data_IF_215657518416
#
_entry.id   IF_215657518416
#
_cell.length_a   1.000
_cell.length_b   1.000
_cell.length_c   1.000
_cell.angle_alpha   90.00
_cell.angle_beta   90.00
_cell.angle_gamma   90.00
#
_symmetry.space_group_name_H-M   'P 1'
#
loop_
_entity.id
_entity.type
_entity.pdbx_description
1 polymer ?
#
# COMPACT_ATOMS: atom_id res chain seq x y z
N UNK A 1 36.92 -11.22 -17.42
CA UNK A 1 37.18 -11.74 -15.90
C UNK A 1 36.01 -13.34 -15.53
N UNK A 2 37.14 -14.09 -15.28
CA UNK A 2 36.33 -15.20 -16.13
C UNK A 2 35.91 -15.92 -14.41
N UNK A 3 34.39 -16.30 -14.68
CA UNK A 3 33.51 -16.39 -13.58
C UNK A 3 34.24 -18.03 -12.79
N UNK A 4 34.78 -17.95 -11.71
CA UNK A 4 35.03 -19.50 -11.10
C UNK A 4 34.08 -20.69 -11.81
N UNK A 5 34.80 -21.82 -11.95
CA UNK A 5 33.93 -22.98 -12.19
C UNK A 5 33.59 -23.40 -10.63
N UNK A 6 32.39 -23.37 -10.10
CA UNK A 6 31.66 -23.59 -9.01
C UNK A 6 32.00 -25.15 -8.75
N UNK A 7 32.22 -25.20 -7.77
CA UNK A 7 32.85 -26.90 -6.61
C UNK A 7 31.79 -27.33 -6.75
N UNK A 8 31.70 -29.32 -6.62
CA UNK A 8 30.68 -29.73 -6.12
C UNK A 8 29.96 -28.81 -4.78
N UNK A 9 30.89 -28.93 -3.82
CA UNK A 9 30.27 -28.53 -2.47
C UNK A 9 29.58 -26.93 -3.44
N UNK A 10 29.73 -26.17 -3.96
CA UNK A 10 28.78 -25.12 -4.18
C UNK A 10 27.59 -25.35 -5.10
N UNK A 11 27.76 -26.44 -5.84
CA UNK A 11 26.64 -26.64 -6.48
C UNK A 11 25.27 -27.82 -5.42
N UNK A 12 25.94 -28.28 -4.30
CA UNK A 12 25.11 -28.50 -3.42
C UNK A 12 24.42 -27.66 -2.53
N UNK A 13 25.36 -26.58 -2.05
CA UNK A 13 24.83 -25.44 -1.26
C UNK A 13 23.72 -24.46 -2.09
N UNK A 14 23.78 -24.03 -3.65
CA UNK A 14 23.18 -23.70 -4.18
C UNK A 14 21.83 -24.55 -4.46
N UNK A 15 21.25 -25.91 -4.79
CA UNK A 15 20.40 -26.79 -5.04
C UNK A 15 19.87 -26.15 -3.50
N UNK A 16 20.55 -26.84 -2.24
CA UNK A 16 20.17 -26.50 -1.18
C UNK A 16 19.03 -25.40 -0.78
N UNK A 17 19.93 -24.22 -1.22
CA UNK A 17 19.28 -22.93 -0.51
C UNK A 17 18.27 -22.56 -1.58
N UNK A 18 18.09 -23.23 -2.84
CA UNK A 18 17.22 -23.26 -3.68
C UNK A 18 15.91 -23.40 -3.58
N UNK A 19 16.20 -25.04 -2.66
CA UNK A 19 15.11 -25.46 -2.26
C UNK A 19 14.55 -25.01 -0.96
N UNK A 20 15.32 -24.53 -0.43
CA UNK A 20 14.54 -24.20 0.90
C UNK A 20 14.07 -22.98 0.83
N UNK A 21 14.33 -22.01 -0.60
CA UNK A 21 13.17 -20.96 -1.11
C UNK A 21 11.67 -21.62 -1.49
N UNK A 22 11.92 -22.87 -1.61
CA UNK A 22 10.37 -23.55 -1.61
C UNK A 22 9.99 -23.64 -1.28
N UNK A 23 10.31 -24.07 0.76
CA UNK A 23 9.85 -24.54 1.50
C UNK A 23 10.64 -25.86 1.89
N UNK A 24 11.26 -26.52 0.98
CA UNK A 24 12.02 -27.97 1.44
C UNK A 24 13.16 -27.79 1.79
N UNK A 25 13.07 -28.66 2.76
CA UNK A 25 14.07 -28.54 4.02
C UNK A 25 14.97 -29.53 3.61
N UNK A 26 15.79 -29.39 2.70
CA UNK A 26 16.95 -30.19 2.18
C UNK A 26 18.11 -29.88 2.21
N UNK A 27 18.62 -30.78 2.95
CA UNK A 27 20.46 -30.74 3.42
C UNK A 27 20.92 -30.87 2.83
N UNK A 28 22.34 -30.87 2.82
CA UNK A 28 23.44 -30.98 1.40
C UNK A 28 24.23 -32.51 1.93
N UNK A 29 24.09 -33.38 3.07
CA UNK A 29 24.25 -34.91 3.31
C UNK A 29 22.81 -35.37 2.88
N UNK A 30 21.70 -35.11 2.69
CA UNK A 30 20.75 -36.06 1.88
C UNK A 30 20.75 -35.86 0.58
N UNK A 31 20.76 -34.27 0.18
CA UNK A 31 21.40 -34.17 -1.22
C UNK A 31 22.75 -35.03 -1.83
N UNK A 32 23.45 -34.97 -1.19
CA UNK A 32 24.68 -36.18 -1.31
C UNK A 32 24.32 -37.34 -1.39
N UNK A 33 23.44 -38.25 -0.14
CA UNK A 33 23.01 -39.49 -0.32
C UNK A 33 22.09 -39.73 -1.99
N UNK A 34 20.96 -38.79 -2.17
CA UNK A 34 20.28 -39.09 -3.12
C UNK A 34 21.27 -39.07 -4.45
N UNK A 35 21.98 -38.32 -4.48
CA UNK A 35 23.48 -37.89 -5.76
C UNK A 35 24.06 -39.47 -5.93
N UNK A 36 24.62 -40.08 -4.50
CA UNK A 36 25.23 -41.54 -5.08
C UNK A 36 24.32 -42.21 -4.99
N UNK A 37 23.14 -42.43 -4.68
CA UNK A 37 21.88 -43.85 -4.79
C UNK A 37 21.49 -43.22 -6.26
N UNK A 38 21.89 -42.37 -7.40
CA UNK A 38 21.17 -42.32 -8.29
C UNK A 38 22.40 -41.72 -9.50
N UNK A 39 23.62 -41.76 -8.84
CA UNK A 39 24.64 -41.67 -9.73
C UNK A 39 24.60 -40.04 -10.74
N UNK A 40 24.47 -39.21 -9.85
CA UNK A 40 24.16 -38.00 -9.96
C UNK A 40 25.47 -37.17 -10.10
N UNK A 41 25.91 -36.61 -11.23
CA UNK A 41 27.44 -35.72 -11.64
C UNK A 41 27.11 -34.60 -11.53
N UNK A 42 28.15 -33.77 -11.89
CA UNK A 42 28.25 -32.56 -12.09
C UNK A 42 26.87 -31.62 -12.52
N UNK A 43 26.64 -32.36 -13.50
CA UNK A 43 25.68 -31.85 -15.00
C UNK A 43 24.20 -31.78 -13.84
N UNK A 44 23.78 -33.15 -13.40
CA UNK A 44 22.81 -33.20 -12.93
C UNK A 44 22.66 -32.23 -11.54
N UNK A 45 23.46 -31.96 -11.14
CA UNK A 45 23.39 -31.03 -9.59
C UNK A 45 22.94 -29.66 -10.26
N UNK A 46 23.85 -29.67 -11.17
CA UNK A 46 23.63 -27.73 -11.68
C UNK A 46 22.13 -27.72 -12.23
N UNK A 47 21.74 -29.02 -13.04
CA UNK A 47 20.47 -28.97 -13.44
C UNK A 47 19.36 -28.88 -12.05
N UNK A 48 19.37 -29.69 -11.55
CA UNK A 48 18.69 -30.06 -10.25
C UNK A 48 18.56 -28.14 -9.32
N UNK A 49 19.77 -27.46 -9.41
CA UNK A 49 20.09 -25.91 -8.79
C UNK A 49 18.94 -25.00 -9.73
N UNK A 50 19.44 -25.32 -10.80
CA UNK A 50 18.68 -23.85 -11.70
C UNK A 50 16.90 -24.61 -11.74
N UNK A 51 16.63 -25.90 -11.42
CA UNK A 51 15.18 -26.11 -11.74
C UNK A 51 14.62 -25.58 -10.29
N UNK A 52 14.94 -25.90 -9.23
CA UNK A 52 14.62 -25.72 -7.92
C UNK A 52 14.58 -24.04 -7.88
N UNK A 53 15.63 -22.81 -8.48
CA UNK A 53 15.63 -21.63 -8.41
C UNK A 53 14.06 -21.29 -9.64
N UNK A 54 14.19 -21.72 -10.41
CA UNK A 54 13.30 -21.54 -11.63
C UNK A 54 11.87 -21.76 -10.56
N UNK A 55 11.68 -22.88 -10.24
CA UNK A 55 10.65 -23.10 -9.45
C UNK A 55 9.73 -22.05 -8.34
N UNK A 56 11.19 -21.63 -7.37
CA UNK A 56 11.45 -20.86 -6.47
C UNK A 56 10.70 -19.82 -6.58
N UNK A 57 11.61 -18.93 -8.11
CA UNK A 57 11.17 -17.91 -8.43
C UNK A 57 9.58 -17.46 -9.02
N UNK A 58 8.99 -18.55 -9.42
CA UNK A 58 7.62 -18.81 -10.12
C UNK A 58 6.61 -19.12 -9.10
N UNK A 59 7.05 -19.39 -7.58
CA UNK A 59 6.55 -19.64 -6.27
C UNK A 59 6.21 -18.03 -5.95
N UNK A 60 7.38 -17.44 -6.04
CA UNK A 60 7.87 -16.04 -5.42
C UNK A 60 6.56 -15.19 -5.89
N UNK A 61 6.60 -15.10 -7.40
CA UNK A 61 5.81 -14.30 -8.60
C UNK A 61 4.29 -14.77 -8.16
N UNK A 62 4.28 -16.16 -8.09
CA UNK A 62 2.61 -16.31 -7.82
C UNK A 62 1.99 -15.81 -6.37
N UNK A 63 2.85 -15.94 -5.22
CA UNK A 63 3.00 -15.32 -3.66
C UNK A 63 2.52 -13.52 -4.16
N UNK A 64 3.37 -12.97 -4.72
CA UNK A 64 3.44 -11.40 -4.98
C UNK A 64 2.31 -11.18 -5.86
N UNK A 65 1.56 -11.81 -6.73
CA UNK A 65 0.76 -11.55 -7.27
C UNK A 65 -1.05 -11.84 -6.41
N UNK A 66 -0.62 -12.63 -5.60
CA UNK A 66 -2.08 -12.98 -5.14
C UNK A 66 -1.89 -11.88 -3.66
N UNK A 67 -0.27 -11.19 -2.96
CA UNK A 67 -0.53 -10.08 -2.01
C UNK A 67 -0.84 -8.59 -3.45
N UNK A 68 -0.44 -8.48 -4.25
CA UNK A 68 -1.11 -7.85 -4.91
C UNK A 68 -2.84 -7.64 -5.22
N UNK A 69 -3.48 -8.72 -5.41
CA UNK A 69 -4.95 -8.71 -5.53
C UNK A 69 -5.55 -8.76 -3.96
N UNK A 70 -4.70 -9.47 -3.11
CA UNK A 70 -5.91 -9.26 -1.56
C UNK A 70 -5.08 -7.80 -1.14
N UNK A 71 -4.53 -6.88 -1.61
CA UNK A 71 -3.81 -5.62 -0.84
C UNK A 71 -5.30 -4.65 -1.15
N UNK A 72 -6.19 -4.70 -2.17
CA UNK A 72 -7.21 -4.00 -2.33
C UNK A 72 -6.72 -2.56 -3.17
N UNK A 73 -4.86 -2.70 -3.45
CA UNK A 73 -4.29 -1.83 -4.62
C UNK A 73 -4.89 -1.34 -5.64
N UNK A 74 -5.05 -0.05 -6.54
CA UNK A 74 -5.48 0.02 -7.78
C UNK A 74 -4.92 -1.10 -8.96
N UNK A 75 -5.26 -2.08 -9.81
CA UNK A 75 -4.36 -2.75 -10.69
C UNK A 75 -4.44 -2.10 -12.22
N UNK A 76 -5.48 -1.70 -12.67
CA UNK A 76 -5.59 -0.80 -13.66
C UNK A 76 -4.41 -0.20 -14.43
N UNK A 77 -4.02 0.94 -12.70
CA UNK A 77 -2.93 2.05 -13.21
C UNK A 77 -2.49 1.90 -12.05
N UNK A 78 -0.93 1.01 -12.32
CA UNK A 78 -0.46 0.79 -10.60
C UNK A 78 0.39 1.89 -10.44
N UNK A 79 0.29 3.19 -9.31
CA UNK A 79 1.38 3.96 -8.45
C UNK A 79 2.15 3.11 -8.14
N UNK A 80 3.45 3.64 -8.70
CA UNK A 80 4.80 2.93 -8.34
C UNK A 80 5.83 4.22 -7.94
N UNK A 81 6.98 3.93 -7.24
CA UNK A 81 7.78 5.18 -7.27
C UNK A 81 8.62 4.92 -8.32
N UNK A 82 8.84 4.47 -9.58
CA UNK A 82 9.47 4.48 -10.96
C UNK A 82 8.36 5.80 -11.54
N UNK A 83 6.95 5.89 -11.23
CA UNK A 83 6.39 6.41 -12.10
C UNK A 83 5.52 7.54 -11.38
N UNK A 84 6.36 7.81 -10.54
CA UNK A 84 6.29 9.43 -9.64
C UNK A 84 7.20 9.86 -9.84
N UNK A 85 6.88 11.34 -10.13
CA UNK A 85 7.89 12.36 -10.27
C UNK A 85 8.17 13.02 -9.75
N UNK A 86 9.86 12.71 -9.02
CA UNK A 86 10.29 13.20 -7.96
C UNK A 86 10.96 14.68 -8.31
N UNK A 87 11.35 14.77 -9.34
CA UNK A 87 12.33 16.20 -9.51
C UNK A 87 11.50 17.41 -9.18
N UNK A 88 9.66 17.07 -9.27
CA UNK A 88 8.86 18.32 -8.49
C UNK A 88 9.08 18.67 -7.51
N UNK A 89 9.71 17.34 -6.98
CA UNK A 89 9.47 17.74 -5.11
C UNK A 89 11.10 18.50 -4.70
N UNK A 90 10.53 19.72 -4.42
CA UNK A 90 11.68 20.58 -3.81
C UNK A 90 11.27 20.99 -2.41
N UNK A 91 12.53 21.28 -1.55
CA UNK A 91 12.35 21.64 -0.28
C UNK A 91 13.53 20.90 0.11
N UNK A 92 14.07 21.44 1.63
CA UNK A 92 15.01 20.73 2.12
C UNK A 92 14.82 19.60 2.94
N UNK A 93 13.59 19.16 2.63
CA UNK A 93 13.79 17.84 3.48
C UNK A 93 13.02 16.77 2.02
N UNK A 94 13.07 17.22 0.92
CA UNK A 94 12.64 16.51 -0.74
C UNK A 94 13.69 15.16 -0.45
N UNK A 95 14.64 14.83 -0.10
CA UNK A 95 15.73 13.54 -0.17
C UNK A 95 15.01 12.77 0.71
N UNK A 96 14.11 13.29 1.85
CA UNK A 96 13.41 12.09 2.75
C UNK A 96 12.37 10.95 1.67
N UNK A 97 11.68 12.22 0.41
CA UNK A 97 10.29 11.11 -0.32
C UNK A 97 11.32 9.98 -0.79
N UNK A 98 12.60 10.41 -1.58
CA UNK A 98 13.30 9.72 -2.29
C UNK A 98 14.05 8.59 -1.86
N UNK A 99 13.70 8.24 -0.51
CA UNK A 99 14.46 7.34 0.42
C UNK A 99 13.02 6.41 0.65
N UNK A 100 11.54 6.57 0.51
CA UNK A 100 10.50 5.70 0.65
C UNK A 100 11.02 4.16 0.45
N UNK A 101 11.37 3.94 -0.87
CA UNK A 101 11.27 3.17 -1.77
C UNK A 101 12.32 2.06 -0.48
N UNK A 102 12.68 1.96 0.36
CA UNK A 102 13.30 1.11 1.05
C UNK A 102 12.78 0.67 2.34
N UNK A 103 11.78 1.83 2.25
CA UNK A 103 11.00 0.97 3.69
C UNK A 103 11.01 1.11 4.82
N UNK A 104 11.72 1.73 5.06
CA UNK A 104 12.64 1.64 6.51
C UNK A 104 11.70 2.15 7.89
N UNK A 105 10.66 2.97 7.61
CA UNK A 105 9.45 3.38 8.54
C UNK A 105 8.73 2.03 8.82
N UNK A 106 8.44 0.99 7.63
CA UNK A 106 8.15 -0.13 8.05
C UNK A 106 9.09 -1.09 8.86
N UNK A 107 10.04 -1.29 8.83
CA UNK A 107 10.88 -1.63 9.42
C UNK A 107 11.77 -1.44 10.66
N UNK A 108 11.03 -0.16 11.09
CA UNK A 108 11.58 0.51 12.23
C UNK A 108 10.18 0.70 12.78
N UNK A 109 9.03 0.04 12.73
CA UNK A 109 8.07 0.35 13.06
C UNK A 109 7.34 1.57 12.66
N UNK A 110 7.46 2.39 12.33
CA UNK A 110 7.07 4.17 11.95
C UNK A 110 5.73 3.63 11.18
N UNK A 111 4.64 4.35 11.72
CA UNK A 111 4.01 5.00 10.93
C UNK A 111 4.52 6.38 9.99
N UNK A 112 3.39 6.60 8.86
CA UNK A 112 3.51 7.43 7.46
C UNK A 112 2.95 7.96 7.21
N UNK A 113 2.88 9.33 7.28
CA UNK A 113 1.44 10.60 7.27
C UNK A 113 2.08 11.31 5.95
N UNK A 114 1.44 11.15 4.70
CA UNK A 114 1.18 12.48 4.10
C UNK A 114 0.13 13.53 3.75
N UNK A 115 0.62 14.64 4.46
CA UNK A 115 -0.61 15.51 4.55
C UNK A 115 -0.76 16.86 3.69
N UNK A 116 -1.49 17.63 3.06
CA UNK A 116 -1.58 18.71 2.31
C UNK A 116 -2.39 18.46 1.11
N UNK A 117 -2.40 19.52 0.18
CA UNK A 117 -3.97 20.10 -0.66
C UNK A 117 -4.02 18.78 -1.54
N UNK A 118 -5.41 18.54 -2.17
CA UNK A 118 -5.91 17.74 -3.34
C UNK A 118 -4.85 18.17 -4.20
N UNK A 119 -4.27 16.66 -4.97
CA UNK A 119 -3.58 16.30 -6.36
C UNK A 119 -2.30 16.42 -6.25
N UNK A 120 -1.40 16.35 -4.71
CA UNK A 120 0.04 16.79 -4.89
C UNK A 120 0.80 15.07 -4.94
N UNK A 121 0.32 14.46 -5.08
CA UNK A 121 0.26 12.88 -5.01
C UNK A 121 0.32 11.94 -4.07
N UNK A 122 -0.18 12.48 -2.82
CA UNK A 122 0.09 11.77 -2.07
C UNK A 122 -0.98 10.14 -1.50
N UNK A 123 -1.96 10.04 -2.03
CA UNK A 123 -2.68 8.53 -2.31
C UNK A 123 -1.41 8.08 -3.33
N UNK A 124 -0.70 8.72 -4.36
CA UNK A 124 0.44 8.09 -5.21
C UNK A 124 1.39 7.56 -4.39
N UNK A 125 1.57 8.24 -3.57
CA UNK A 125 3.00 7.74 -2.43
C UNK A 125 2.65 6.73 -1.90
N UNK A 126 1.37 6.92 -1.45
CA UNK A 126 1.05 5.31 -0.20
C UNK A 126 0.54 4.43 -0.85
N UNK A 127 -0.06 4.51 -2.43
CA UNK A 127 -0.03 3.47 -2.69
C UNK A 127 1.46 2.35 -3.56
N UNK A 128 2.23 3.19 -4.11
CA UNK A 128 3.42 2.86 -4.42
C UNK A 128 4.22 1.94 -3.21
N UNK A 129 4.32 2.26 -1.93
CA UNK A 129 4.62 2.32 -0.95
C UNK A 129 4.22 0.45 -0.59
N UNK A 130 2.70 0.74 -0.36
CA UNK A 130 1.99 -0.41 -0.54
C UNK A 130 2.45 -1.49 -1.43
N UNK A 131 2.96 -1.14 -2.81
CA UNK A 131 3.05 -2.31 -3.48
C UNK A 131 4.43 -2.52 -3.26
N UNK A 132 5.25 -1.67 -2.97
CA UNK A 132 6.11 -2.10 -2.89
C UNK A 132 6.89 -3.50 -1.95
N UNK A 133 5.53 -3.29 -0.71
CA UNK A 133 5.74 -3.89 0.57
C UNK A 133 5.25 -5.18 0.06
N UNK A 134 4.09 -5.61 -1.00
CA UNK A 134 3.87 -6.71 -1.85
C UNK A 134 5.28 -7.39 -2.57
N UNK A 135 5.85 -6.40 -3.36
CA UNK A 135 6.87 -7.03 -4.26
C UNK A 135 7.70 -7.63 -3.15
N UNK A 136 8.01 -7.08 -1.43
CA UNK A 136 9.13 -8.06 -0.97
C UNK A 136 8.33 -9.01 -0.26
N UNK A 137 6.74 -8.88 -0.34
CA UNK A 137 6.38 -10.35 0.09
C UNK A 137 5.66 -10.17 1.38
N UNK A 138 5.40 -8.80 1.81
CA UNK A 138 4.98 -8.40 3.22
C UNK A 138 2.96 -8.17 2.45
N UNK A 139 2.31 -8.32 3.40
CA UNK A 139 1.14 -7.91 3.08
C UNK A 139 0.73 -6.70 3.13
N UNK A 140 0.43 -6.07 2.36
CA UNK A 140 -0.63 -4.66 2.55
C UNK A 140 -2.12 -4.91 2.26
N UNK A 141 -2.38 -3.54 3.04
CA UNK A 141 -4.39 -3.66 2.92
C UNK A 141 -4.53 -2.19 2.79
N UNK A 142 -5.05 -1.36 1.62
CA UNK A 142 -5.47 -0.42 1.43
C UNK A 142 -6.63 -0.31 1.64
N UNK A 143 -7.10 0.89 2.02
CA UNK A 143 -8.92 1.15 2.16
C UNK A 143 -9.10 3.06 2.18
N UNK A 144 -10.27 3.13 1.92
CA UNK A 144 -10.12 4.86 2.23
C UNK A 144 -11.19 4.85 3.52
N UNK A 145 -10.74 6.03 3.72
CA UNK A 145 -10.88 6.44 5.62
C UNK A 145 -12.73 6.52 5.32
N UNK A 146 -13.55 6.67 4.00
CA UNK A 146 -15.46 6.26 4.30
C UNK A 146 -15.34 4.90 4.36
N UNK A 147 -14.77 4.48 3.65
CA UNK A 147 -14.83 2.34 3.33
C UNK A 147 -14.58 2.24 4.38
N UNK A 148 -13.39 2.87 5.26
CA UNK A 148 -12.88 1.97 6.23
C UNK A 148 -14.36 2.38 7.43
N UNK A 149 -14.88 3.24 7.79
CA UNK A 149 -16.05 3.88 8.58
C UNK A 149 -17.59 2.75 7.97
N UNK A 150 -17.70 2.95 7.03
CA UNK A 150 -18.76 1.87 6.46
C UNK A 150 -18.83 0.52 7.00
N UNK A 151 -17.30 -0.22 7.00
CA UNK A 151 -17.35 -1.35 7.37
C UNK A 151 -17.02 -1.36 9.00
N UNK A 152 -16.30 -0.53 9.96
CA UNK A 152 -16.94 -0.50 11.16
C UNK A 152 -18.39 -0.28 11.46
N UNK A 153 -19.19 0.42 10.77
CA UNK A 153 -20.35 0.55 11.29
C UNK A 153 -21.04 -0.80 11.33
N UNK A 154 -21.12 -1.68 10.11
CA UNK A 154 -21.19 -2.69 9.58
C UNK A 154 -20.55 -3.73 10.62
N UNK A 155 -19.29 -3.42 10.79
CA UNK A 155 -18.97 -4.77 12.26
C UNK A 155 -19.61 -4.65 13.04
N UNK A 156 -20.39 -3.51 13.98
CA UNK A 156 -20.67 -3.24 15.44
C UNK A 156 -22.23 -3.72 15.04
N UNK A 157 -23.06 -3.37 14.26
CA UNK A 157 -24.46 -3.68 13.78
C UNK A 157 -24.45 -5.40 13.74
N UNK A 158 -23.38 -5.59 12.80
CA UNK A 158 -23.46 -7.59 12.58
C UNK A 158 -22.65 -7.94 14.25
N UNK A 159 -21.98 -7.52 14.88
CA UNK A 159 -21.30 -8.14 15.96
C UNK A 159 -20.28 -8.67 16.04
N UNK A 160 -19.51 -8.06 14.40
CA UNK A 160 -18.25 -8.86 13.68
C UNK A 160 -16.65 -8.18 14.16
N UNK A 161 -17.05 -7.03 15.10
CA UNK A 161 -16.36 -5.99 15.39
C UNK A 161 -14.32 -6.81 15.32
N UNK A 162 -14.50 -7.70 16.34
CA UNK A 162 -13.47 -8.61 16.60
C UNK A 162 -12.34 -8.90 15.50
N UNK A 163 -13.23 -9.65 14.58
CA UNK A 163 -13.08 -10.39 13.24
C UNK A 163 -12.64 -8.80 12.29
N UNK A 164 -13.18 -7.81 12.24
CA UNK A 164 -12.83 -6.91 11.68
C UNK A 164 -11.40 -6.20 11.72
N UNK A 165 -11.30 -5.96 13.11
CA UNK A 165 -9.87 -5.13 13.96
C UNK A 165 -9.06 -6.45 13.06
N UNK A 166 -9.01 -7.49 13.77
CA UNK A 166 -8.35 -8.57 13.13
C UNK A 166 -7.78 -8.60 11.79
N UNK A 167 -8.76 -8.35 11.19
CA UNK A 167 -8.25 -8.59 9.70
C UNK A 167 -7.63 -6.73 9.35
N UNK A 168 -7.51 -5.69 10.18
CA UNK A 168 -7.02 -4.58 9.27
C UNK A 168 -5.22 -4.55 10.61
N UNK A 169 -5.43 -5.55 11.57
CA UNK A 169 -3.94 -5.68 12.02
C UNK A 169 -3.38 -6.45 11.60
N UNK A 170 -3.64 -7.33 11.15
CA UNK A 170 -2.95 -8.88 10.20
C UNK A 170 -2.31 -8.34 8.86
N UNK A 171 -2.12 -7.12 7.91
CA UNK A 171 -1.50 -6.44 7.31
C UNK A 171 0.05 -5.79 8.09
N UNK A 172 1.19 -6.40 7.32
CA UNK A 172 2.43 -5.32 7.71
C UNK A 172 2.33 -3.85 7.34
N UNK A 173 1.77 -3.58 6.24
CA UNK A 173 1.49 -2.28 5.71
C UNK A 173 -0.28 -2.15 5.47
N UNK A 174 -0.79 -0.98 6.23
CA UNK A 174 -2.24 -0.50 6.40
C UNK A 174 -2.25 1.00 5.92
N UNK A 175 -2.76 0.82 4.72
CA UNK A 175 -2.97 2.80 4.07
C UNK A 175 -4.53 2.68 3.83
N UNK A 176 -4.43 3.77 4.84
CA UNK A 176 -5.88 4.72 5.23
C UNK A 176 -5.87 5.92 4.20
N UNK A 177 -6.46 6.03 3.40
CA UNK A 177 -6.21 7.44 2.15
C UNK A 177 -7.96 7.94 2.67
N UNK A 178 -7.44 9.39 2.44
CA UNK A 178 -8.40 10.38 2.62
C UNK A 178 -9.18 10.34 4.00
N UNK A 179 -7.98 10.28 5.03
CA UNK A 179 -8.34 10.87 6.52
C UNK A 179 -8.97 12.33 6.36
N UNK A 180 -9.96 12.43 6.90
CA UNK A 180 -10.51 13.36 7.22
C UNK A 180 -11.68 13.94 6.49
N UNK A 181 -11.94 12.82 4.95
CA UNK A 181 -13.10 13.25 4.53
C UNK A 181 -14.41 12.54 4.96
N UNK A 182 -14.57 12.39 6.14
CA UNK A 182 -15.69 11.91 6.59
C UNK A 182 -15.46 11.47 8.26
N UNK A 183 -16.73 11.86 9.15
CA UNK A 183 -16.46 12.20 10.82
C UNK A 183 -16.53 10.62 10.94
N UNK A 184 -16.00 9.97 11.71
CA UNK A 184 -15.98 8.59 13.08
C UNK A 184 -16.88 9.15 13.88
N UNK A 185 -18.29 8.15 13.93
CA UNK A 185 -18.52 8.41 15.30
C UNK A 185 -18.08 7.40 16.20
N UNK A 186 -18.21 7.55 18.02
CA UNK A 186 -17.88 6.65 18.79
C UNK A 186 -17.50 5.56 18.84
N UNK A 187 -18.33 4.51 18.42
CA UNK A 187 -18.39 3.23 18.41
C UNK A 187 -17.17 2.90 17.21
N UNK A 188 -17.16 3.39 15.91
CA UNK A 188 -16.28 3.31 14.95
C UNK A 188 -14.44 3.94 15.24
N UNK A 189 -14.87 4.88 16.23
CA UNK A 189 -14.04 5.69 16.74
C UNK A 189 -12.83 4.59 17.82
N UNK A 190 -13.92 4.23 18.78
CA UNK A 190 -13.56 3.14 19.38
C UNK A 190 -12.48 1.90 18.78
N UNK A 191 -13.49 1.27 17.73
CA UNK A 191 -12.43 0.17 17.12
C UNK A 191 -11.64 0.71 16.14
N UNK A 192 -11.35 1.69 15.65
CA UNK A 192 -10.32 2.33 14.94
C UNK A 192 -9.32 1.98 16.51
N UNK A 193 -9.19 2.65 17.83
CA UNK A 193 -8.57 2.69 18.50
C UNK A 193 -7.79 1.37 18.93
N UNK A 194 -8.96 0.58 18.85
CA UNK A 194 -8.57 -1.35 19.17
C UNK A 194 -7.74 -1.52 17.97
N UNK A 195 -7.45 -1.61 16.73
CA UNK A 195 -6.71 -0.99 15.52
C UNK A 195 -5.24 -0.58 15.41
N UNK A 196 -5.19 0.80 15.88
CA UNK A 196 -4.17 1.49 16.10
C UNK A 196 -3.02 0.58 17.39
N UNK A 197 -3.97 0.51 18.35
CA UNK A 197 -3.05 -0.10 19.49
C UNK A 197 -2.68 -1.19 19.38
N UNK A 198 -3.31 -2.00 18.97
CA UNK A 198 -2.84 -3.50 18.68
C UNK A 198 -1.82 -3.77 17.39
N UNK A 199 -1.83 -3.11 16.54
CA UNK A 199 -0.97 -2.65 15.92
C UNK A 199 0.29 -1.93 16.33
N UNK A 200 0.06 -0.68 17.46
CA UNK A 200 1.62 -0.30 18.18
C UNK A 200 2.49 -1.28 18.85
N UNK A 201 1.53 -2.45 19.60
CA UNK A 201 2.40 -3.61 19.94
C UNK A 201 2.63 -4.55 19.18
N UNK A 202 2.55 -4.82 18.17
CA UNK A 202 2.63 -5.89 17.13
C UNK A 202 3.79 -6.20 16.49
N UNK A 203 4.33 -7.18 16.50
CA UNK A 203 5.89 -7.90 16.49
C UNK A 203 5.85 -7.78 14.76
N UNK A 204 7.04 -7.41 14.11
CA UNK A 204 7.63 -7.69 12.65
C UNK A 204 7.31 -6.26 12.95
N UNK A 205 7.53 -6.27 10.86
CA UNK A 205 7.45 -5.29 9.85
C UNK A 205 6.01 -4.64 10.33
N UNK A 206 6.06 -3.84 10.49
CA UNK A 206 4.54 -2.78 10.68
C UNK A 206 4.89 -1.54 10.70
N UNK A 207 3.40 -0.65 9.56
CA UNK A 207 3.40 0.39 9.31
C UNK A 207 1.70 0.89 9.55
N UNK A 208 1.45 2.22 9.39
CA UNK A 208 0.46 2.31 8.57
C UNK A 208 0.55 3.59 8.55
N UNK A 209 -0.05 3.72 7.28
CA UNK A 209 0.25 4.99 6.05
C UNK A 209 -1.21 5.54 5.85
N UNK A 210 -0.82 7.04 6.37
CA UNK A 210 -2.28 7.99 6.55
C UNK A 210 -2.36 8.92 5.27
N UNK A 211 -3.06 9.35 4.66
CA UNK A 211 -3.03 10.47 3.53
C UNK A 211 -4.35 11.39 4.24
N UNK A 212 -3.90 12.82 4.15
CA UNK A 212 -4.75 13.90 4.31
C UNK A 212 -4.71 15.40 3.83
N UNK A 213 -5.69 15.62 3.60
CA UNK A 213 -6.26 16.98 2.83
C UNK A 213 -6.08 18.09 4.33
N UNK A 214 -6.69 17.36 5.29
CA UNK A 214 -6.39 18.56 6.27
C UNK A 214 -4.87 18.17 7.71
N UNK A 215 -4.55 19.52 8.45
CA UNK A 215 -3.63 19.08 9.16
C UNK A 215 -3.40 18.25 10.19
N UNK A 216 -2.27 18.12 10.91
CA UNK A 216 -3.34 16.70 12.14
C UNK A 216 -3.57 17.27 13.02
N UNK A 217 -3.38 18.59 13.45
CA UNK A 217 -3.98 19.19 14.37
C UNK A 217 -5.80 19.63 14.01
N UNK A 218 -6.61 19.22 13.35
CA UNK A 218 -7.85 19.47 12.52
C UNK A 218 -8.34 18.06 13.04
N UNK A 219 -7.37 16.71 12.82
CA UNK A 219 -7.72 15.60 12.97
C UNK A 219 -9.38 14.68 14.40
N UNK A 220 -8.75 15.56 15.58
CA UNK A 220 -10.00 15.50 16.51
C UNK A 220 -11.17 15.68 16.11
N UNK A 221 -11.17 16.36 15.23
CA UNK A 221 -12.88 17.09 14.80
C UNK A 221 -13.56 16.40 13.23
N UNK A 222 -13.07 14.70 13.04
CA UNK A 222 -12.90 14.01 12.22
C UNK A 222 -13.47 12.49 13.23
N UNK A 223 -13.00 12.34 14.64
CA UNK A 223 -13.65 11.57 15.22
C UNK A 223 -14.33 12.05 16.43
N UNK A 224 -15.09 11.05 16.86
CA UNK A 224 -15.90 11.61 18.10
C UNK A 224 -15.54 10.50 19.18
N UNK A 225 -14.87 11.05 19.95
CA UNK A 225 -14.63 10.61 20.99
C UNK A 225 -13.70 11.37 22.17
N UNK A 226 -13.71 11.28 23.33
CA UNK A 226 -12.79 11.87 24.56
C UNK A 226 -11.26 11.89 24.20
N UNK A 227 -11.04 10.92 25.71
CA UNK A 227 -9.74 10.82 26.13
C UNK A 227 -8.89 9.42 25.48
N UNK A 228 -10.06 8.50 24.78
CA UNK A 228 -9.48 7.63 23.66
C UNK A 228 -8.96 8.12 22.08
N UNK A 229 -9.67 9.44 22.40
CA UNK A 229 -9.25 9.56 20.77
C UNK A 229 -7.57 10.43 20.82
N UNK A 230 -7.32 11.11 22.00
CA UNK A 230 -6.28 11.47 22.60
C UNK A 230 -4.88 10.71 22.25
N UNK A 231 -5.47 9.60 22.93
CA UNK A 231 -4.35 8.23 22.91
C UNK A 231 -4.18 7.66 21.15
N UNK A 232 -5.26 8.04 20.57
CA UNK A 232 -5.18 7.05 19.12
C UNK A 232 -4.48 8.09 18.80
N UNK A 233 -4.32 9.22 18.45
CA UNK A 233 -3.92 10.41 17.72
C UNK A 233 -2.30 10.18 18.50
N UNK A 234 -1.94 9.97 19.65
CA UNK A 234 -0.69 10.02 20.27
C UNK A 234 0.10 8.85 19.69
N UNK A 235 -0.89 7.87 19.34
CA UNK A 235 0.10 6.17 19.33
C UNK A 235 0.15 6.46 17.43
N UNK A 236 -0.54 7.03 16.93
CA UNK A 236 -0.44 7.00 15.39
C UNK A 236 0.85 8.14 15.30
N UNK A 237 0.96 9.12 15.73
CA UNK A 237 1.81 9.93 15.51
C UNK A 237 3.23 9.90 16.67
N UNK A 238 3.33 8.87 17.29
CA UNK A 238 4.70 8.83 18.11
C UNK A 238 5.63 7.88 16.63
N UNK A 239 6.30 8.41 16.91
CA UNK A 239 7.79 8.89 16.13
C UNK A 239 7.22 8.35 14.53
N UNK A 240 6.25 8.66 14.00
CA UNK A 240 5.85 8.65 12.71
C UNK A 240 6.69 10.19 11.77
N UNK A 241 6.75 9.71 10.42
CA UNK A 241 7.35 10.18 9.60
C UNK A 241 6.14 11.01 8.93
N UNK A 242 6.18 12.12 9.06
CA UNK A 242 5.07 13.27 8.90
C UNK A 242 5.49 13.73 7.66
N UNK A 243 5.24 13.97 6.31
CA UNK A 243 5.68 14.69 5.13
C UNK A 243 4.43 15.53 4.73
N UNK A 244 4.82 17.20 4.87
CA UNK A 244 3.92 18.12 4.94
C UNK A 244 4.25 18.43 3.57
N UNK A 245 3.39 18.21 2.55
CA UNK A 245 3.15 18.40 1.09
C UNK A 245 2.61 19.85 0.62
N UNK A 246 3.48 20.28 0.07
CA UNK A 246 2.99 21.99 -0.23
C UNK A 246 3.21 22.16 -1.86
N UNK A 247 2.37 22.59 -2.81
CA UNK A 247 2.33 23.11 -3.93
C UNK A 247 1.04 22.60 -5.02
N UNK A 248 1.35 23.24 -6.01
CA UNK A 248 0.48 22.84 -7.47
C UNK A 248 0.19 21.19 -7.86
N UNK A 249 -1.52 21.36 -7.86
CA UNK A 249 -1.99 20.10 -8.20
C UNK A 249 -0.97 19.17 -9.25
N UNK A 250 -1.00 18.35 -9.32
CA UNK A 250 -0.45 17.34 -10.56
C UNK A 250 -2.12 16.89 -11.77
N UNK A 251 -3.29 17.25 -11.02
CA UNK A 251 -4.14 17.13 -11.72
C UNK A 251 -4.34 18.11 -12.92
N UNK A 252 -5.23 18.02 -14.07
CA UNK A 252 -5.03 19.30 -14.57
C UNK A 252 -4.02 19.67 -15.77
N UNK A 253 -3.39 18.90 -15.85
CA UNK A 253 -2.38 19.09 -17.21
C UNK A 253 -3.01 18.34 -18.05
N UNK A 254 -3.22 18.82 -19.22
CA UNK A 254 -3.66 18.25 -20.49
C UNK A 254 -5.35 18.11 -20.24
N UNK A 255 -6.11 19.02 -19.45
CA UNK A 255 -7.32 19.64 -19.96
C UNK A 255 -7.75 20.48 -20.70
N UNK A 256 -8.26 19.59 -22.42
CA UNK A 256 -8.99 20.41 -23.41
C UNK A 256 -10.14 21.15 -22.73
N UNK A 257 -10.06 22.19 -22.19
CA UNK A 257 -11.03 23.35 -21.79
C UNK A 257 -11.84 23.79 -23.17
N UNK A 258 -13.26 23.45 -22.90
CA UNK A 258 -14.29 23.92 -24.01
C UNK A 258 -15.32 24.96 -23.43
N UNK A 259 -15.38 25.78 -23.85
CA UNK A 259 -16.37 27.10 -23.50
C UNK A 259 -17.72 27.09 -24.25
N UNK A 260 -18.92 26.73 -23.85
CA UNK A 260 -20.09 26.51 -24.44
C UNK A 260 -20.96 27.45 -23.84
N UNK A 261 -21.52 28.14 -24.17
CA UNK A 261 -22.50 28.90 -24.21
C UNK A 261 -24.13 28.84 -25.12
N UNK A 262 -25.19 28.37 -24.32
CA UNK A 262 -26.80 28.40 -24.65
C UNK A 262 -27.04 29.30 -25.14
N UNK A 263 -27.05 29.56 -26.07
CA UNK A 263 -27.94 30.63 -26.75
C UNK A 263 -29.63 30.90 -26.78
N UNK A 264 -30.26 31.78 -25.63
CA UNK A 264 -31.68 31.78 -25.77
C UNK A 264 -32.31 31.80 -26.83
N UNK A 265 -33.32 30.70 -26.88
CA UNK A 265 -34.40 30.58 -27.58
C UNK A 265 -35.12 31.51 -27.72
N UNK A 266 -35.17 32.35 -28.95
CA UNK A 266 -35.79 33.19 -29.67
C UNK A 266 -37.45 32.60 -29.66
N UNK A 267 -38.39 33.00 -29.13
CA UNK A 267 -39.47 32.72 -29.06
C UNK A 267 -40.36 33.73 -30.58
N UNK A 268 -40.82 33.44 -31.72
CA UNK A 268 -41.52 33.68 -32.09
C UNK A 268 -42.79 34.14 -31.54
N UNK A 269 -42.90 35.49 -30.83
CA UNK A 269 -44.32 35.61 -30.57
C UNK A 269 -45.31 35.78 -32.05
N UNK A 270 -45.94 34.66 -32.29
CA UNK A 270 -47.13 34.54 -33.59
C UNK A 270 -48.01 36.42 -33.01
N UNK A 271 -47.97 36.91 -33.95
CA UNK A 271 -48.68 38.44 -34.16
C UNK A 271 -49.85 38.01 -33.86
N UNK A 272 -50.05 38.91 -32.89
CA UNK A 272 -52.22 38.78 -32.69
C UNK A 272 -52.85 39.19 -34.56
N UNK A 273 -53.78 38.36 -34.62
CA UNK A 273 -54.32 39.00 -36.20
C UNK A 273 -55.35 40.27 -35.39
N UNK A 274 -55.33 41.13 -36.65
CA UNK A 274 -56.06 42.19 -36.33
C UNK A 274 -57.53 41.77 -36.26
N UNK A 275 -58.29 42.53 -35.77
CA UNK A 275 -59.48 42.40 -36.17
C UNK A 275 -60.25 43.50 -36.50
N UNK A 276 -60.62 42.74 -38.08
CA UNK A 276 -61.26 43.86 -39.09
C UNK A 276 -62.64 44.52 -38.44
N UNK A 277 -62.93 45.59 -38.89
CA UNK A 277 -64.06 46.62 -38.55
C UNK A 277 -65.52 45.73 -38.90
#
# INVERSE_FOLDING_TARGET
MGEAIPTTADRYALACGAAARLGLPLEPDELATLASDHDFGDAELSALAVAFEYLAEKRRQASIETLLRLSRLPRKEPKTFDNFDFSRIQGRDAGALSKLPALADLYARRNVAFIGPGGIGKTHLSQAYGRECCLRGLKTYYIKASELKDRLESAVKRGSASRVVGSLVKPSCLIIDEVGRCEFDKACTDLLFHVVDRRYEKDGPNTMILTSNAVASDWPQFFTGDDTLLCTLDRIFDKASVFMMRGPSYRGRGLDTFSVEAVPQVTKHRGARPIAP
#
